data_IF_207210039214
#
_entry.id   IF_207210039214
#
_cell.length_a   1.000
_cell.length_b   1.000
_cell.length_c   1.000
_cell.angle_alpha   90.00
_cell.angle_beta   90.00
_cell.angle_gamma   90.00
#
_symmetry.space_group_name_H-M   'P 1'
#
loop_
_entity.id
_entity.type
_entity.pdbx_description
1 polymer ?
#
# COMPACT_ATOMS: atom_id res chain seq x y z
N UNK A 1 19.05 9.17 -4.49
CA UNK A 1 20.01 8.03 -4.92
C UNK A 1 19.20 6.78 -4.88
N UNK A 2 18.17 6.78 -6.43
CA UNK A 2 17.44 5.50 -7.12
C UNK A 2 17.57 5.23 -8.30
N UNK A 3 19.14 5.69 -8.88
CA UNK A 3 19.70 5.27 -9.63
C UNK A 3 20.69 3.80 -9.91
N UNK A 4 20.41 2.84 -9.23
CA UNK A 4 20.93 1.29 -9.61
C UNK A 4 20.58 0.35 -9.08
N UNK A 5 19.10 0.27 -9.05
CA UNK A 5 18.10 -0.82 -8.49
C UNK A 5 17.45 -1.40 -10.15
N UNK A 6 18.71 -2.25 -10.74
CA UNK A 6 18.58 -3.41 -11.23
C UNK A 6 17.71 -2.99 -12.67
N UNK A 7 18.42 -2.28 -13.69
CA UNK A 7 17.88 -2.94 -15.29
C UNK A 7 19.10 -2.70 -16.51
N UNK A 8 20.11 -4.03 -15.94
CA UNK A 8 21.20 -4.31 -17.06
C UNK A 8 20.12 -5.10 -17.85
N UNK A 9 19.64 -4.79 -19.06
CA UNK A 9 18.50 -5.30 -20.12
C UNK A 9 17.43 -6.39 -19.78
N UNK A 10 16.87 -5.77 -18.57
CA UNK A 10 15.30 -6.81 -17.98
C UNK A 10 14.56 -5.51 -17.51
N UNK A 11 13.36 -5.53 -17.91
CA UNK A 11 12.38 -4.77 -17.27
C UNK A 11 11.79 -5.48 -15.99
N UNK A 12 12.54 -3.59 -15.30
CA UNK A 12 12.20 -4.38 -13.76
C UNK A 12 10.97 -4.81 -13.19
N UNK A 13 10.33 -5.36 -12.76
CA UNK A 13 8.86 -5.99 -12.17
C UNK A 13 8.83 -5.97 -10.57
N UNK A 14 9.96 -6.42 -10.27
CA UNK A 14 9.32 -6.02 -8.37
C UNK A 14 10.98 -4.90 -7.72
N UNK A 15 10.31 -4.06 -7.14
CA UNK A 15 11.34 -3.25 -5.97
C UNK A 15 10.64 -2.96 -4.55
N UNK A 16 11.99 -3.83 -4.32
CA UNK A 16 11.85 -3.83 -2.39
C UNK A 16 13.11 -2.88 -1.88
N UNK A 17 11.93 -2.01 -1.72
CA UNK A 17 12.60 -0.82 -0.41
C UNK A 17 12.27 -0.38 1.15
N UNK A 18 12.61 -1.83 2.20
CA UNK A 18 11.88 -1.65 2.99
C UNK A 18 13.15 -0.77 3.82
N UNK A 19 12.26 -0.39 4.91
CA UNK A 19 13.21 0.97 5.77
C UNK A 19 13.91 2.37 5.21
N UNK A 20 13.70 2.39 3.49
CA UNK A 20 14.36 2.94 2.87
C UNK A 20 14.35 4.59 3.18
N UNK A 21 12.96 4.97 3.94
CA UNK A 21 12.11 6.33 3.60
C UNK A 21 12.25 6.84 5.10
N UNK A 22 12.02 6.48 5.68
CA UNK A 22 11.79 6.76 7.76
C UNK A 22 11.03 8.31 7.03
N UNK A 23 11.11 9.37 7.66
CA UNK A 23 10.11 10.51 7.40
C UNK A 23 10.62 11.43 6.59
N UNK A 24 11.37 10.76 5.37
CA UNK A 24 11.58 11.15 3.98
C UNK A 24 11.00 10.86 2.98
N UNK A 25 10.10 11.25 2.67
CA UNK A 25 9.21 11.10 0.91
C UNK A 25 10.55 11.51 0.12
N UNK A 26 10.28 10.49 -0.82
CA UNK A 26 11.18 10.85 -2.17
C UNK A 26 10.35 11.60 -3.06
N UNK A 27 11.69 12.67 -2.84
CA UNK A 27 10.79 14.08 -3.82
C UNK A 27 10.60 13.69 -5.39
N UNK A 28 10.75 12.58 -5.39
CA UNK A 28 11.19 12.21 -6.72
C UNK A 28 11.09 10.60 -7.36
N UNK A 29 9.20 10.41 -7.04
CA UNK A 29 8.59 9.05 -8.12
C UNK A 29 8.31 9.38 -8.87
N UNK A 30 8.18 11.13 -9.34
CA UNK A 30 7.88 11.93 -10.63
C UNK A 30 9.74 12.05 -11.00
N UNK A 31 10.21 11.54 -12.01
CA UNK A 31 11.22 11.96 -13.13
C UNK A 31 10.82 11.63 -14.12
N UNK A 32 10.63 13.15 -15.19
CA UNK A 32 10.79 12.77 -16.53
C UNK A 32 12.42 11.88 -17.15
N UNK A 33 13.27 11.90 -16.11
CA UNK A 33 14.38 11.05 -16.33
C UNK A 33 14.48 9.99 -15.47
N UNK A 34 14.66 8.53 -16.45
CA UNK A 34 16.01 8.12 -16.23
C UNK A 34 15.53 6.33 -14.91
N UNK A 35 14.39 5.85 -14.53
CA UNK A 35 13.70 4.72 -15.08
C UNK A 35 12.59 4.08 -15.51
N UNK A 36 12.66 3.12 -16.38
CA UNK A 36 11.70 2.99 -16.94
C UNK A 36 11.12 1.65 -15.91
N UNK A 37 10.37 2.33 -14.60
CA UNK A 37 9.58 1.78 -13.94
C UNK A 37 8.29 1.11 -14.64
N UNK A 38 8.16 1.02 -16.12
CA UNK A 38 6.88 0.68 -16.95
C UNK A 38 6.36 -0.45 -16.76
N UNK A 39 7.43 -1.42 -16.38
CA UNK A 39 7.06 -2.98 -16.05
C UNK A 39 7.23 -3.55 -14.49
N UNK A 40 7.29 -2.01 -13.91
CA UNK A 40 7.27 -2.33 -12.21
C UNK A 40 5.10 -3.00 -11.78
N UNK A 41 5.36 -4.13 -11.14
CA UNK A 41 4.61 -4.49 -10.79
C UNK A 41 4.18 -5.48 -9.24
N UNK A 42 5.18 -4.87 -8.46
CA UNK A 42 5.37 -5.30 -7.23
C UNK A 42 6.25 -4.56 -6.94
N UNK A 43 5.44 -3.94 -5.34
CA UNK A 43 6.65 -3.06 -4.97
C UNK A 43 6.11 -3.08 -3.38
N UNK A 44 7.28 -3.15 -2.58
CA UNK A 44 7.52 -3.25 -1.01
C UNK A 44 8.06 -2.03 -0.67
N UNK A 45 7.64 -1.68 0.42
CA UNK A 45 8.01 -0.38 1.41
C UNK A 45 7.89 -0.17 3.03
N UNK A 46 7.99 -1.40 3.18
CA UNK A 46 7.94 -2.33 4.56
C UNK A 46 8.27 -1.32 5.54
N UNK A 47 8.02 -1.13 6.44
CA UNK A 47 8.65 -0.31 7.63
C UNK A 47 9.36 1.10 7.24
N UNK A 48 9.00 1.12 5.86
CA UNK A 48 9.56 2.57 5.31
C UNK A 48 8.68 3.86 5.38
N UNK A 49 7.40 3.63 5.43
CA UNK A 49 6.52 4.54 5.03
C UNK A 49 5.96 5.48 6.21
N UNK A 50 5.91 6.52 6.41
CA UNK A 50 5.91 7.70 7.75
C UNK A 50 5.46 9.18 6.87
N UNK A 51 5.19 9.94 7.72
CA UNK A 51 5.00 11.31 7.45
C UNK A 51 4.53 11.42 5.82
N UNK A 52 4.28 12.78 5.19
CA UNK A 52 4.02 12.80 3.65
C UNK A 52 4.04 11.79 2.72
N UNK A 53 4.79 10.20 3.06
CA UNK A 53 5.25 9.58 2.25
C UNK A 53 3.92 9.04 1.29
N UNK A 54 2.51 9.20 1.77
CA UNK A 54 1.76 8.39 0.97
C UNK A 54 1.18 9.91 0.40
N UNK A 55 1.59 10.66 0.46
CA UNK A 55 1.24 11.82 -0.71
C UNK A 55 1.79 11.50 -2.18
N UNK A 56 3.22 11.42 -1.74
CA UNK A 56 4.07 11.59 -2.95
C UNK A 56 4.13 10.18 -3.40
N UNK A 57 3.66 9.44 -2.93
CA UNK A 57 3.42 7.41 -3.38
C UNK A 57 2.25 7.67 -4.06
N UNK A 58 0.77 8.67 -3.54
CA UNK A 58 -0.28 8.65 -4.48
C UNK A 58 0.20 9.43 -5.98
N UNK A 59 0.92 10.27 -5.86
CA UNK A 59 1.22 10.96 -6.87
C UNK A 59 2.33 9.50 -7.93
N UNK A 60 2.89 8.85 -7.49
CA UNK A 60 3.53 7.87 -8.37
C UNK A 60 3.04 7.40 -9.79
N UNK A 61 3.84 7.72 -10.95
CA UNK A 61 3.18 7.78 -12.18
C UNK A 61 3.30 5.77 -12.25
N UNK A 62 3.96 5.05 -11.26
CA UNK A 62 3.79 3.36 -11.73
C UNK A 62 2.72 2.80 -10.88
N UNK A 63 2.07 3.84 -9.51
CA UNK A 63 0.67 3.48 -9.30
C UNK A 63 -0.44 2.23 -10.04
N UNK A 64 -0.62 3.10 -11.18
CA UNK A 64 -1.96 2.83 -11.98
C UNK A 64 -1.48 1.21 -12.69
N UNK A 65 -0.47 0.83 -12.64
CA UNK A 65 -0.07 -0.72 -13.48
C UNK A 65 0.73 -1.52 -12.54
N UNK A 66 0.39 -1.40 -11.23
CA UNK A 66 0.80 -1.99 -9.59
C UNK A 66 0.07 -3.11 -9.55
N UNK A 67 0.29 -4.19 -9.50
CA UNK A 67 -0.18 -5.25 -8.89
C UNK A 67 -0.39 -5.66 -7.80
N UNK A 68 0.84 -5.48 -7.07
CA UNK A 68 1.35 -5.75 -5.41
C UNK A 68 1.74 -4.48 -4.87
N UNK A 69 0.85 -3.76 -3.85
CA UNK A 69 1.71 -3.12 -2.76
C UNK A 69 1.97 -3.53 -1.39
N UNK A 70 3.26 -3.81 -0.86
CA UNK A 70 3.15 -3.91 0.70
C UNK A 70 3.79 -2.91 1.32
N UNK A 71 2.77 -2.13 2.34
CA UNK A 71 3.32 -1.55 3.46
C UNK A 71 3.49 -1.99 4.64
N UNK A 72 3.74 -3.14 4.75
CA UNK A 72 4.10 -4.14 6.16
C UNK A 72 4.68 -3.16 7.28
N UNK A 73 4.20 -3.26 8.31
CA UNK A 73 4.95 -2.44 9.71
C UNK A 73 5.05 -1.39 9.41
N UNK A 74 4.01 -0.86 8.85
CA UNK A 74 4.27 1.24 8.11
C UNK A 74 3.10 1.70 9.98
N UNK A 75 3.89 2.75 9.79
CA UNK A 75 2.78 3.64 10.99
C UNK A 75 1.49 4.41 9.99
N UNK A 76 0.91 3.78 9.76
CA UNK A 76 -0.35 4.34 8.94
C UNK A 76 -1.32 4.97 10.23
N UNK A 77 -1.71 6.30 10.11
CA UNK A 77 -2.49 7.44 10.79
C UNK A 77 -3.22 7.78 9.38
N UNK A 78 -4.48 7.65 9.92
CA UNK A 78 -5.92 7.91 8.85
C UNK A 78 -5.76 9.22 7.81
N UNK A 79 -5.64 10.22 8.62
CA UNK A 79 -5.16 11.46 8.05
C UNK A 79 -4.01 11.44 6.91
N UNK A 80 -2.90 11.13 7.74
CA UNK A 80 -2.00 10.58 6.67
C UNK A 80 -2.15 9.80 5.25
N UNK A 81 -2.82 8.83 5.36
CA UNK A 81 -2.86 7.50 4.00
C UNK A 81 -4.41 8.15 3.22
N UNK A 82 -5.15 8.93 3.84
CA UNK A 82 -6.03 9.50 2.44
C UNK A 82 -5.60 9.90 1.23
N UNK A 83 -4.75 10.31 0.90
CA UNK A 83 -4.17 10.53 -0.31
C UNK A 83 -3.86 9.64 -1.39
N UNK A 84 -3.41 8.31 -0.52
CA UNK A 84 -3.39 7.03 -1.19
C UNK A 84 -4.53 6.37 -1.49
N UNK A 85 -5.47 6.50 -0.41
CA UNK A 85 -7.21 5.85 -0.72
C UNK A 85 -7.53 6.43 -1.73
N UNK A 86 -7.50 7.79 -2.53
CA UNK A 86 -7.90 8.64 -3.29
C UNK A 86 -7.35 8.16 -4.89
N UNK A 87 -6.15 7.57 -4.71
CA UNK A 87 -5.66 6.91 -5.92
C UNK A 87 -6.45 5.79 -6.82
N UNK A 88 -6.50 5.89 -7.60
CA UNK A 88 -7.11 4.91 -8.66
C UNK A 88 -5.83 3.72 -9.36
N UNK A 89 -6.11 2.59 -9.02
CA UNK A 89 -4.87 2.07 -8.85
C UNK A 89 -5.33 0.59 -9.66
N UNK A 90 -5.89 0.61 -10.79
CA UNK A 90 -6.81 -0.18 -11.46
C UNK A 90 -6.46 -1.44 -11.69
N UNK A 91 -4.63 -1.87 -11.46
CA UNK A 91 -4.20 -2.88 -11.58
C UNK A 91 -4.04 -3.87 -10.00
N UNK A 92 -4.10 -2.75 -9.12
CA UNK A 92 -3.69 -3.51 -7.98
C UNK A 92 -4.84 -4.52 -7.55
N UNK A 93 -4.22 -5.77 -7.15
CA UNK A 93 -4.76 -6.75 -6.82
C UNK A 93 -4.10 -7.48 -5.33
N UNK A 94 -3.31 -7.11 -4.87
CA UNK A 94 -2.63 -7.44 -3.30
C UNK A 94 -2.10 -6.00 -2.99
N UNK A 95 -2.65 -6.26 -1.38
CA UNK A 95 -2.44 -5.18 -0.69
C UNK A 95 -2.32 -5.41 0.95
N UNK A 96 -1.00 -5.55 1.11
CA UNK A 96 -0.45 -5.50 2.34
C UNK A 96 -0.55 -3.87 3.35
N UNK A 97 -1.22 -4.44 4.61
CA UNK A 97 -1.00 -3.54 5.68
C UNK A 97 -0.63 -4.32 6.92
N UNK A 98 -0.17 -5.39 6.77
CA UNK A 98 -0.13 -5.79 7.52
C UNK A 98 1.38 -5.61 9.28
N UNK A 99 0.59 -5.73 10.05
CA UNK A 99 1.68 -4.87 11.42
C UNK A 99 1.42 -3.90 11.34
N UNK A 100 0.71 -2.72 10.62
CA UNK A 100 0.63 -1.42 10.33
C UNK A 100 0.11 -1.20 11.46
N UNK A 101 0.56 0.04 12.31
CA UNK A 101 0.32 0.77 13.10
C UNK A 101 -0.42 1.99 13.26
N UNK A 102 -1.45 2.27 13.89
CA UNK A 102 -2.52 3.21 13.69
C UNK A 102 -3.80 2.41 12.33
N UNK A 103 -3.53 1.23 12.11
CA UNK A 103 -4.63 0.95 11.49
C UNK A 103 -6.01 0.31 12.89
N UNK A 104 -7.18 1.85 12.40
CA UNK A 104 -8.03 1.24 13.71
C UNK A 104 -9.40 1.54 12.23
N UNK A 105 -10.70 1.14 12.97
CA UNK A 105 -11.87 0.88 12.76
C UNK A 105 -11.84 1.54 11.48
N UNK A 106 -12.07 3.17 11.85
CA UNK A 106 -12.35 4.32 10.97
C UNK A 106 -11.64 4.65 9.52
N UNK A 107 -10.24 4.22 9.86
CA UNK A 107 -9.62 3.68 8.63
C UNK A 107 -9.96 2.71 7.43
N UNK A 108 -10.30 1.73 8.12
CA UNK A 108 -10.82 0.44 7.72
C UNK A 108 -12.48 1.05 6.67
N UNK A 109 -13.19 1.33 7.33
CA UNK A 109 -13.90 1.86 6.55
C UNK A 109 -14.01 2.65 5.39
N UNK A 110 -13.36 3.84 5.87
CA UNK A 110 -12.37 4.73 4.32
C UNK A 110 -11.96 3.78 3.54
N UNK A 111 -11.12 2.94 3.86
CA UNK A 111 -10.58 1.64 2.80
C UNK A 111 -11.21 1.10 2.13
N UNK A 112 -12.13 0.68 2.65
CA UNK A 112 -13.59 -0.07 2.00
C UNK A 112 -14.62 0.86 0.98
N UNK A 113 -14.62 2.14 1.20
CA UNK A 113 -14.58 2.76 0.46
C UNK A 113 -14.00 3.26 -1.21
N UNK A 114 -12.46 3.41 -0.47
CA UNK A 114 -11.23 3.79 -1.53
C UNK A 114 -11.39 2.92 -2.63
N UNK A 115 -11.24 3.78 -4.04
CA UNK A 115 -10.83 3.63 -4.93
C UNK A 115 -9.81 2.64 -4.89
N UNK A 116 -8.76 2.44 -3.93
CA UNK A 116 -7.35 1.56 -4.36
C UNK A 116 -7.82 0.54 -4.12
N UNK A 117 -8.91 0.02 -3.08
CA UNK A 117 -9.57 -1.30 -3.17
C UNK A 117 -10.17 -2.12 -3.99
N UNK A 118 -10.66 -1.10 -5.15
CA UNK A 118 -11.47 -1.71 -6.45
C UNK A 118 -11.85 -2.89 -6.79
N UNK A 119 -10.09 -3.30 -7.06
CA UNK A 119 -9.92 -4.79 -8.07
C UNK A 119 -8.84 -5.17 -6.75
N UNK A 120 -8.52 -5.05 -5.26
CA UNK A 120 -7.60 -6.12 -4.69
C UNK A 120 -8.71 -7.68 -4.14
N UNK A 121 -8.42 -8.22 -4.48
CA UNK A 121 -8.50 -9.61 -4.13
C UNK A 121 -7.48 -10.32 -3.01
N UNK A 122 -7.02 -9.50 -2.98
CA UNK A 122 -6.07 -10.14 -1.53
C UNK A 122 -5.67 -9.09 -0.35
N UNK A 123 -6.50 -8.75 0.74
CA UNK A 123 -5.64 -8.37 1.75
C UNK A 123 -4.97 -8.48 2.70
N UNK A 124 -3.94 -8.30 3.47
CA UNK A 124 -3.27 -8.52 4.59
C UNK A 124 -3.55 -7.22 5.42
N UNK A 125 -3.95 -7.87 6.29
CA UNK A 125 -4.18 -6.74 7.66
C UNK A 125 -3.92 -7.67 8.73
N UNK A 126 -2.86 -8.36 8.92
CA UNK A 126 -2.76 -9.50 9.36
C UNK A 126 -1.73 -8.61 10.90
N UNK A 127 -1.19 -9.37 12.39
CA UNK A 127 -0.63 -9.01 13.30
C UNK A 127 -1.28 -7.96 14.41
N UNK A 128 -2.57 -7.35 13.74
CA UNK A 128 -2.98 -6.56 15.05
C UNK A 128 -3.85 -7.52 15.82
N UNK A 129 -3.81 -6.69 16.78
CA UNK A 129 -5.10 -7.69 18.26
C UNK A 129 -6.36 -6.93 18.49
N UNK A 130 -5.99 -5.59 17.84
CA UNK A 130 -7.49 -4.70 18.60
C UNK A 130 -8.83 -4.31 17.26
N UNK A 131 -8.60 -5.10 16.38
CA UNK A 131 -9.31 -5.31 15.50
C UNK A 131 -10.72 -6.26 16.09
N UNK A 132 -11.46 -6.10 16.67
CA UNK A 132 -12.49 -6.86 17.56
C UNK A 132 -13.51 -7.45 15.61
N UNK A 133 -14.15 -8.86 15.98
CA UNK A 133 -15.14 -8.84 15.16
C UNK A 133 -16.22 -7.65 14.86
N UNK A 134 -16.65 -6.72 15.78
CA UNK A 134 -17.31 -5.64 15.44
C UNK A 134 -17.08 -5.08 14.09
N UNK A 135 -15.61 -4.83 13.45
CA UNK A 135 -15.27 -3.94 12.84
C UNK A 135 -15.63 -4.64 11.20
N UNK A 136 -15.26 -6.06 11.20
CA UNK A 136 -15.40 -7.21 10.32
C UNK A 136 -17.20 -6.65 9.56
N UNK A 137 -18.35 -6.67 10.74
CA UNK A 137 -19.58 -6.47 10.60
C UNK A 137 -19.72 -4.54 9.92
N UNK A 138 -19.05 -3.90 9.83
CA UNK A 138 -18.82 -2.12 9.74
C UNK A 138 -18.40 -1.78 8.13
N UNK A 139 -17.83 -3.29 7.40
CA UNK A 139 -16.80 -3.26 5.71
C UNK A 139 -17.64 -3.80 5.07
N UNK A 140 -17.72 -2.96 3.82
CA UNK A 140 -18.29 -4.18 2.80
C UNK A 140 -17.93 -5.75 2.36
N UNK A 141 -19.00 -6.25 1.88
CA UNK A 141 -18.89 -7.69 2.10
C UNK A 141 -17.51 -8.54 1.39
N UNK A 142 -17.17 -7.63 0.57
CA UNK A 142 -15.45 -8.24 -0.07
C UNK A 142 -14.22 -7.61 0.81
N UNK A 143 -14.35 -6.85 1.39
CA UNK A 143 -13.39 -6.37 2.81
C UNK A 143 -13.53 -7.13 3.67
N UNK A 144 -14.58 -7.76 4.26
CA UNK A 144 -14.89 -8.62 5.26
C UNK A 144 -14.34 -10.28 4.87
N UNK A 145 -14.68 -9.91 3.39
CA UNK A 145 -14.20 -11.58 3.11
C UNK A 145 -12.95 -11.46 2.93
N UNK A 146 -12.30 -10.76 2.84
CA UNK A 146 -10.43 -10.76 2.36
C UNK A 146 -9.73 -10.54 3.66
N UNK A 147 -10.37 -9.88 4.84
CA UNK A 147 -10.03 -9.88 6.44
C UNK A 147 -10.70 -11.32 6.59
N UNK A 148 -11.69 -12.25 6.65
CA UNK A 148 -12.07 -13.45 7.04
C UNK A 148 -10.81 -14.26 6.22
N UNK A 149 -10.66 -14.46 5.37
CA UNK A 149 -9.43 -15.50 4.47
C UNK A 149 -8.26 -15.10 5.04
N UNK A 150 -7.79 -13.79 5.35
CA UNK A 150 -6.95 -13.57 6.64
C UNK A 150 -6.62 -13.68 7.55
N UNK A 151 -7.59 -14.59 7.93
CA UNK A 151 -8.09 -15.47 9.38
C UNK A 151 -8.55 -14.77 10.69
N UNK A 152 -9.01 -13.48 10.28
CA UNK A 152 -10.04 -12.17 11.38
C UNK A 152 -11.64 -12.91 11.28
N UNK A 153 -11.96 -12.16 12.79
CA UNK A 153 -11.16 -11.76 13.90
C UNK A 153 -10.45 -13.33 14.29
N UNK A 154 -9.39 -12.83 15.16
CA UNK A 154 -8.73 -13.68 15.69
C UNK A 154 -9.10 -13.87 17.32
#
# INVERSE_FOLDING_TARGET
MLGRFGANGGKLRRLELPACFGNISPTTWNTDEGVELASLRELVLDGGATGNFFATLADAWFLPQLRELSLASTSIFAERFDPLLSVDAPALERLSLRDCEGLRAALFEKLARSKLLRNVTWLDVGGRTDLRAEVIEGVGPRVAEAMRAAGWPR
#
